data_IF_961609626029
#
_entry.id   IF_961609626029
#
_cell.length_a   1.000
_cell.length_b   1.000
_cell.length_c   1.000
_cell.angle_alpha   90.00
_cell.angle_beta   90.00
_cell.angle_gamma   90.00
#
_symmetry.space_group_name_H-M   'P 1'
#
loop_
_entity.id
_entity.type
_entity.pdbx_description
1 polymer ?
#
# COMPACT_ATOMS: atom_id res chain seq x y z
N UNK A 1 -12.22 -29.22 1.67
CA UNK A 1 -12.67 -28.39 1.00
C UNK A 1 -11.59 -27.22 1.10
N UNK A 2 -11.50 -26.49 0.10
CA UNK A 2 -10.09 -25.26 -0.23
C UNK A 2 -11.29 -24.07 0.70
N UNK A 3 -10.49 -23.35 0.97
CA UNK A 3 -10.97 -22.09 1.61
C UNK A 3 -11.27 -20.79 0.67
N UNK A 4 -12.61 -19.88 0.77
CA UNK A 4 -13.04 -19.43 -0.10
C UNK A 4 -12.11 -18.08 0.16
N UNK A 5 -11.95 -17.34 -0.61
CA UNK A 5 -10.98 -15.99 -1.11
C UNK A 5 -11.48 -15.07 0.22
N UNK A 6 -12.67 -15.03 1.01
CA UNK A 6 -13.23 -14.03 2.04
C UNK A 6 -12.22 -15.26 3.28
N UNK A 7 -12.35 -15.94 3.70
CA UNK A 7 -12.13 -16.58 4.77
C UNK A 7 -10.27 -16.93 4.50
N UNK A 8 -9.80 -16.91 3.28
CA UNK A 8 -8.43 -16.65 3.14
C UNK A 8 -8.19 -15.00 3.99
N UNK A 9 -8.30 -14.06 3.51
CA UNK A 9 -8.01 -12.27 3.82
C UNK A 9 -8.33 -12.45 5.46
N UNK A 10 -9.27 -12.77 5.56
CA UNK A 10 -10.17 -12.74 6.60
C UNK A 10 -9.09 -13.09 8.12
N UNK A 11 -8.76 -15.07 7.79
CA UNK A 11 -8.13 -15.70 8.13
C UNK A 11 -5.93 -15.15 8.38
N UNK A 12 -5.93 -14.60 6.92
CA UNK A 12 -4.34 -14.19 7.36
C UNK A 12 -4.53 -12.59 8.22
N UNK A 13 -5.23 -12.04 8.27
CA UNK A 13 -5.60 -10.80 9.20
C UNK A 13 -5.75 -11.32 10.59
N UNK A 14 -6.73 -12.16 10.86
CA UNK A 14 -6.61 -12.60 12.10
C UNK A 14 -5.69 -13.45 12.73
N UNK A 15 -4.59 -14.29 11.45
CA UNK A 15 -3.50 -14.93 12.44
C UNK A 15 -2.56 -13.78 12.73
N UNK A 16 -2.57 -12.50 11.88
CA UNK A 16 -0.90 -11.56 11.91
C UNK A 16 -2.15 -10.62 13.43
N UNK A 17 -3.05 -10.79 13.83
CA UNK A 17 -3.90 -9.81 14.79
C UNK A 17 -3.13 -10.96 15.93
N UNK A 18 -3.36 -12.38 16.03
CA UNK A 18 -3.05 -12.98 17.00
C UNK A 18 -1.49 -13.14 17.32
N UNK A 19 -1.24 -13.20 16.28
CA UNK A 19 0.47 -13.28 16.28
C UNK A 19 1.27 -12.54 17.14
N UNK A 20 0.54 -10.45 16.66
CA UNK A 20 1.04 -9.33 17.22
C UNK A 20 0.94 -9.33 18.88
N UNK A 21 -0.49 -9.57 19.18
CA UNK A 21 -1.26 -9.50 20.60
C UNK A 21 0.00 -11.06 21.31
N UNK A 22 0.11 -11.88 20.57
CA UNK A 22 1.65 -12.71 21.49
C UNK A 22 2.90 -11.85 22.14
N UNK A 23 3.10 -11.73 20.80
CA UNK A 23 4.80 -11.14 20.60
C UNK A 23 4.60 -9.43 21.06
N UNK A 24 3.83 -8.85 20.95
CA UNK A 24 3.96 -7.14 21.12
C UNK A 24 2.99 -6.89 22.78
N UNK A 25 1.70 -7.78 22.90
CA UNK A 25 0.88 -7.61 23.78
C UNK A 25 0.52 -8.51 24.81
N UNK A 26 2.16 -9.09 24.76
CA UNK A 26 1.28 -10.35 26.12
C UNK A 26 0.41 -11.20 25.87
N UNK A 27 -0.30 -11.16 25.06
CA UNK A 27 -1.26 -12.22 25.00
C UNK A 27 -2.82 -11.71 25.49
N UNK A 28 -2.43 -10.34 26.12
CA UNK A 28 -3.89 -9.92 26.81
C UNK A 28 -4.91 -9.68 26.43
N UNK A 29 -4.82 -9.14 24.60
CA UNK A 29 -5.75 -8.62 23.82
C UNK A 29 -7.08 -9.34 23.64
N UNK A 30 -8.25 -8.99 23.57
CA UNK A 30 -9.33 -9.53 24.04
C UNK A 30 -9.95 -9.93 22.17
N UNK A 31 -10.12 -11.04 21.68
CA UNK A 31 -11.03 -11.31 20.06
C UNK A 31 -11.26 -10.08 19.82
N UNK A 32 -11.13 -9.96 18.96
CA UNK A 32 -12.28 -8.31 18.08
C UNK A 32 -13.07 -8.79 16.80
N UNK A 33 -13.26 -8.41 15.82
CA UNK A 33 -14.20 -8.39 14.85
C UNK A 33 -12.84 -7.64 14.07
N UNK A 34 -11.88 -7.98 12.81
CA UNK A 34 -11.93 -7.41 12.20
C UNK A 34 -12.46 -7.08 10.48
N UNK A 35 -12.35 -6.00 10.14
CA UNK A 35 -13.36 -6.01 9.13
C UNK A 35 -12.00 -5.21 7.52
N UNK A 36 -12.62 -5.44 6.40
CA UNK A 36 -12.23 -4.65 5.25
C UNK A 36 -13.00 -3.79 5.16
N UNK A 37 -12.53 -2.37 4.82
CA UNK A 37 -13.43 -1.32 4.80
C UNK A 37 -13.06 -0.65 3.60
N UNK A 38 -13.56 0.13 3.02
CA UNK A 38 -13.16 1.06 1.72
C UNK A 38 -13.13 2.37 2.64
N UNK A 39 -12.26 3.36 2.76
CA UNK A 39 -12.39 4.92 3.22
C UNK A 39 -11.27 5.73 2.47
N UNK A 40 -12.02 7.28 3.16
CA UNK A 40 -10.97 8.26 2.03
C UNK A 40 -10.17 8.86 3.12
N UNK A 41 -9.94 8.20 4.20
CA UNK A 41 -9.41 9.21 4.92
C UNK A 41 -8.82 8.45 6.35
N UNK A 42 -8.49 7.12 6.52
CA UNK A 42 -8.22 6.50 7.20
C UNK A 42 -7.39 5.03 6.53
N UNK A 43 -6.55 4.39 7.03
CA UNK A 43 -5.57 3.52 6.79
C UNK A 43 -6.24 1.83 7.76
N UNK A 44 -6.34 2.22 8.37
CA UNK A 44 -6.96 1.32 9.47
C UNK A 44 -7.35 2.00 10.63
N UNK A 45 -8.62 1.73 11.56
CA UNK A 45 -8.90 2.20 12.34
C UNK A 45 -9.72 1.43 13.95
N UNK A 46 -9.41 1.36 15.24
CA UNK A 46 -9.98 0.60 15.95
C UNK A 46 -11.72 1.36 16.47
N UNK A 47 -12.74 0.39 17.00
CA UNK A 47 -14.32 0.76 17.27
C UNK A 47 -13.95 0.20 18.29
N UNK A 48 -14.21 1.20 19.74
CA UNK A 48 -14.48 0.22 21.40
C UNK A 48 -15.95 -0.28 20.93
N UNK A 49 -16.49 -1.36 21.42
CA UNK A 49 -17.49 -2.46 21.68
C UNK A 49 -18.28 -1.55 20.37
N UNK A 50 -18.28 -2.14 19.29
CA UNK A 50 -18.98 -1.81 18.09
C UNK A 50 -19.59 -2.71 17.28
N UNK A 51 -19.43 -4.39 17.70
CA UNK A 51 -20.41 -5.24 18.08
C UNK A 51 -20.76 -5.89 19.18
N UNK A 52 -22.18 -6.37 18.76
CA UNK A 52 -23.03 -7.29 19.64
C UNK A 52 -23.72 -8.47 19.24
N UNK A 53 -22.86 -9.37 19.76
CA UNK A 53 -24.04 -10.66 19.84
C UNK A 53 -25.40 -11.13 20.48
N UNK A 54 -26.08 -11.81 19.69
CA UNK A 54 -27.42 -12.07 20.45
C UNK A 54 -27.82 -12.58 21.96
N UNK A 55 -26.37 -12.20 22.77
CA UNK A 55 -26.09 -12.49 24.13
C UNK A 55 -26.34 -11.26 24.71
N UNK A 56 -25.74 -10.09 23.98
CA UNK A 56 -25.91 -8.98 24.59
C UNK A 56 -24.32 -8.57 24.84
N UNK A 57 -23.40 -9.81 24.22
CA UNK A 57 -21.74 -9.53 24.40
C UNK A 57 -21.02 -9.21 23.38
N UNK A 58 -20.29 -7.55 23.73
CA UNK A 58 -19.94 -7.15 23.17
C UNK A 58 -18.65 -7.34 22.84
N UNK A 59 -17.89 -6.85 21.56
CA UNK A 59 -16.58 -6.49 21.17
C UNK A 59 -16.32 -5.99 20.05
N UNK A 60 -14.99 -5.26 20.00
CA UNK A 60 -14.57 -4.35 19.40
C UNK A 60 -14.02 -4.41 17.94
N UNK A 61 -13.74 -3.16 16.91
CA UNK A 61 -13.51 -3.85 15.51
C UNK A 61 -12.35 -3.11 15.47
N UNK A 62 -11.42 -3.91 14.77
CA UNK A 62 -9.87 -3.20 13.90
C UNK A 62 -10.47 -3.15 12.51
N UNK A 63 -10.72 -2.03 11.56
CA UNK A 63 -11.23 -2.07 9.94
C UNK A 63 -9.70 -1.54 9.38
N UNK A 64 -9.40 -2.66 8.07
CA UNK A 64 -8.07 -2.40 7.16
C UNK A 64 -8.66 -2.10 5.84
N UNK A 65 -8.07 -0.70 5.81
CA UNK A 65 -8.69 0.06 4.53
C UNK A 65 -8.09 -0.81 3.08
N UNK A 66 -8.70 -1.73 2.67
CA UNK A 66 -7.83 -2.45 1.14
C UNK A 66 -7.40 -1.25 -0.35
N UNK A 67 -7.62 -0.21 0.06
CA UNK A 67 -7.30 0.68 -0.94
C UNK A 67 -6.28 1.21 -0.44
N UNK A 68 -5.88 1.26 0.89
CA UNK A 68 -4.68 1.97 1.94
C UNK A 68 -3.38 0.65 1.67
N UNK A 69 -3.64 -0.70 1.94
CA UNK A 69 -3.45 -1.77 2.05
C UNK A 69 -2.62 -2.10 0.53
N UNK A 70 -3.21 -2.01 -1.04
CA UNK A 70 -3.29 -2.32 -1.87
C UNK A 70 -1.87 -0.79 -2.39
N UNK A 71 -2.04 0.29 -1.87
CA UNK A 71 -0.70 1.29 -1.89
C UNK A 71 0.51 1.21 -0.94
N UNK A 72 0.82 -0.19 -0.26
CA UNK A 72 1.79 -0.31 0.62
C UNK A 72 2.59 -1.90 0.63
N UNK A 73 3.50 -1.59 1.26
CA UNK A 73 4.40 -2.83 1.27
C UNK A 73 4.07 -3.63 2.56
N UNK A 74 4.14 -5.33 2.62
CA UNK A 74 3.59 -6.03 3.67
C UNK A 74 3.71 -5.39 5.12
N UNK A 75 5.41 -4.86 5.05
CA UNK A 75 5.45 -4.11 6.25
C UNK A 75 4.95 -2.95 6.64
N UNK A 76 4.17 -1.94 6.22
CA UNK A 76 3.39 -0.89 6.27
C UNK A 76 2.34 -1.54 6.73
N UNK A 77 1.39 -2.66 5.84
CA UNK A 77 0.54 -2.95 6.55
C UNK A 77 0.49 -3.32 7.74
N UNK A 78 1.18 -4.49 7.83
CA UNK A 78 1.60 -4.89 9.38
C UNK A 78 1.71 -3.95 10.89
N UNK A 79 2.37 -3.01 10.26
CA UNK A 79 2.48 -1.86 11.16
C UNK A 79 1.24 -1.00 11.43
N UNK A 80 0.30 -1.22 10.27
CA UNK A 80 -1.11 -0.30 10.67
C UNK A 80 -2.01 -1.03 11.66
N UNK A 81 -1.78 -2.65 11.61
CA UNK A 81 -2.92 -3.39 12.13
C UNK A 81 -1.84 -3.47 14.07
N UNK A 82 -0.63 -3.69 13.82
CA UNK A 82 -0.36 -3.33 15.16
C UNK A 82 -0.41 -1.94 15.85
N UNK A 83 -0.50 -0.94 14.97
CA UNK A 83 -0.78 0.86 15.34
C UNK A 83 -2.52 0.33 16.38
N UNK A 84 -3.28 -0.67 15.37
CA UNK A 84 -4.71 -0.53 15.82
C UNK A 84 -4.90 -1.58 17.17
N UNK A 85 -4.39 -2.45 17.16
CA UNK A 85 -4.38 -3.47 18.11
C UNK A 85 -3.32 -2.08 19.24
N UNK A 86 -2.54 -1.47 19.35
CA UNK A 86 -2.17 -0.66 20.46
C UNK A 86 -3.29 0.50 20.99
N UNK A 87 -4.28 0.72 19.84
CA UNK A 87 -5.67 1.36 20.61
C UNK A 87 -6.31 0.71 21.08
N UNK A 88 -6.25 -0.91 20.85
CA UNK A 88 -7.32 -1.66 21.16
C UNK A 88 -6.47 -1.98 22.84
N UNK A 89 -5.54 -2.03 22.87
CA UNK A 89 -4.18 -2.32 24.49
C UNK A 89 -4.88 -0.82 24.89
N UNK A 90 -4.76 0.13 24.78
CA UNK A 90 -5.20 1.78 25.37
C UNK A 90 -6.64 1.59 25.71
N UNK A 91 -7.75 0.84 25.47
CA UNK A 91 -9.50 1.12 25.45
C UNK A 91 -9.36 -0.49 26.65
N UNK A 92 -8.58 -1.16 27.17
CA UNK A 92 -8.87 -2.13 27.77
C UNK A 92 -7.83 -2.40 28.85
N UNK A 93 -6.79 -1.89 29.04
CA UNK A 93 -5.83 -1.22 30.13
C UNK A 93 -5.47 -0.07 30.51
N UNK A 94 -5.82 0.68 29.42
CA UNK A 94 -5.55 2.33 29.69
C UNK A 94 -7.05 3.37 29.94
N UNK A 95 -5.99 4.67 29.85
CA UNK A 95 -7.13 5.80 29.75
C UNK A 95 -7.35 6.16 28.85
N UNK A 96 -8.59 6.05 28.03
CA UNK A 96 -8.78 6.90 26.80
C UNK A 96 -8.67 8.22 26.34
N UNK A 97 -7.65 8.77 25.69
CA UNK A 97 -8.40 9.91 25.42
C UNK A 97 -9.76 10.47 24.61
N UNK A 98 -9.89 11.49 24.40
CA UNK A 98 -10.91 12.26 23.41
C UNK A 98 -10.78 11.60 21.97
N UNK A 99 -11.80 11.06 21.80
CA UNK A 99 -11.93 10.14 20.15
C UNK A 99 -11.13 10.47 19.10
N UNK A 100 -10.55 9.90 18.38
CA UNK A 100 -9.50 10.12 17.41
C UNK A 100 -8.11 10.92 17.89
N UNK A 101 -7.90 11.20 18.72
CA UNK A 101 -6.83 11.77 19.80
C UNK A 101 -5.47 11.34 20.19
N UNK A 102 -4.54 10.91 19.74
CA UNK A 102 -3.35 9.88 19.80
C UNK A 102 -2.33 10.83 21.51
N UNK A 103 -2.85 10.68 22.64
CA UNK A 103 -2.58 11.13 23.41
C UNK A 103 -0.21 10.88 23.83
N UNK A 104 -0.50 10.73 25.07
CA UNK A 104 1.21 10.69 25.67
C UNK A 104 1.50 9.14 25.66
N UNK A 105 0.20 8.74 26.71
CA UNK A 105 0.15 7.21 26.94
C UNK A 105 -0.02 5.96 25.52
N UNK A 106 -0.90 6.63 24.89
CA UNK A 106 -1.03 5.90 23.41
C UNK A 106 0.71 5.86 22.66
N UNK A 107 1.21 6.83 22.84
CA UNK A 107 2.66 7.17 22.24
C UNK A 107 3.61 6.50 23.27
N UNK A 108 3.41 6.05 23.95
CA UNK A 108 4.39 5.29 25.09
C UNK A 108 3.99 3.95 24.75
N UNK A 109 2.79 3.53 24.63
CA UNK A 109 2.69 1.84 24.06
C UNK A 109 3.22 1.59 22.67
N UNK A 110 3.16 2.12 21.73
CA UNK A 110 3.62 2.69 20.44
C UNK A 110 5.09 2.68 20.56
N UNK A 111 5.81 3.14 21.30
CA UNK A 111 6.86 3.38 21.54
C UNK A 111 8.00 1.98 22.03
N UNK A 112 6.93 0.90 22.72
CA UNK A 112 7.23 -0.02 23.48
C UNK A 112 7.22 -1.18 22.62
N UNK A 113 6.53 -1.09 21.96
CA UNK A 113 6.66 -2.12 20.77
C UNK A 113 7.37 -1.45 19.68
N UNK A 114 8.11 -0.89 19.70
CA UNK A 114 8.56 -0.22 18.77
C UNK A 114 8.22 0.46 17.31
N UNK A 115 7.36 1.20 17.55
CA UNK A 115 6.68 2.18 16.03
C UNK A 115 6.42 3.22 17.21
N UNK A 116 6.89 4.26 16.42
CA UNK A 116 7.19 5.89 17.24
C UNK A 116 5.83 6.45 16.49
N UNK A 117 5.23 6.99 17.13
CA UNK A 117 4.29 7.96 16.75
C UNK A 117 5.08 9.54 16.17
N UNK A 118 4.05 10.23 15.36
CA UNK A 118 4.49 10.84 14.44
C UNK A 118 3.85 11.73 13.46
N UNK A 119 3.59 12.98 13.57
CA UNK A 119 2.84 13.51 12.92
C UNK A 119 3.11 13.84 11.44
N UNK A 120 4.31 13.18 11.25
CA UNK A 120 5.15 13.41 9.71
C UNK A 120 5.38 12.01 8.82
N UNK A 121 4.95 11.39 9.91
CA UNK A 121 5.59 9.04 9.65
C UNK A 121 7.13 9.53 9.90
N UNK A 122 7.95 10.37 10.55
CA UNK A 122 9.26 10.26 10.10
C UNK A 122 9.69 10.76 12.27
N UNK A 123 11.12 10.97 11.90
CA UNK A 123 11.50 11.43 13.22
C UNK A 123 11.72 13.02 13.14
N UNK A 124 11.15 13.94 14.33
CA UNK A 124 11.18 15.11 14.65
C UNK A 124 9.75 15.46 14.34
N UNK A 125 8.97 14.30 13.89
CA UNK A 125 7.62 15.28 13.82
C UNK A 125 6.81 15.51 15.43
N UNK A 126 5.47 16.25 15.75
CA UNK A 126 4.81 16.01 17.07
C UNK A 126 4.78 14.15 17.33
N UNK A 127 4.80 14.36 18.73
CA UNK A 127 4.76 12.37 19.31
C UNK A 127 2.92 12.45 19.52
N UNK A 128 2.01 13.28 19.81
CA UNK A 128 0.51 13.36 20.43
C UNK A 128 -0.24 14.35 19.50
N UNK A 129 -1.39 14.01 19.03
CA UNK A 129 -2.53 14.66 18.66
C UNK A 129 -3.60 13.79 17.82
N UNK A 130 -4.10 14.53 16.80
CA UNK A 130 -5.90 13.72 16.06
C UNK A 130 -4.98 12.98 15.31
N UNK A 131 -4.17 13.25 14.31
CA UNK A 131 -3.86 12.82 12.75
C UNK A 131 -2.19 11.86 13.03
N UNK A 132 -2.40 11.24 13.82
CA UNK A 132 -0.92 11.01 13.81
C UNK A 132 -0.66 9.84 12.83
N UNK A 133 0.30 9.88 12.56
CA UNK A 133 1.21 8.59 11.95
C UNK A 133 2.42 7.79 12.89
N UNK A 134 3.02 7.29 12.06
CA UNK A 134 3.97 6.20 12.78
C UNK A 134 5.37 5.97 12.30
N UNK A 135 6.21 6.19 12.64
CA UNK A 135 7.90 5.22 11.88
C UNK A 135 7.86 3.53 12.89
N UNK A 136 8.85 3.06 11.51
CA UNK A 136 9.28 1.56 12.04
C UNK A 136 10.92 2.05 12.32
N UNK A 137 10.72 1.28 13.87
CA UNK A 137 12.35 1.19 14.66
C UNK A 137 12.54 0.08 13.81
N UNK A 138 13.99 0.00 13.16
CA UNK A 138 14.92 -0.88 12.86
C UNK A 138 15.50 -1.28 13.91
N UNK A 139 15.07 -2.65 14.21
CA UNK A 139 15.37 -4.09 14.84
C UNK A 139 14.69 -3.61 16.26
N UNK A 140 13.68 -2.71 16.17
CA UNK A 140 12.47 -2.81 17.35
C UNK A 140 11.42 -3.82 16.84
N UNK A 141 10.68 -4.12 18.39
CA UNK A 141 9.94 -5.00 18.97
C UNK A 141 9.42 -5.76 17.73
N UNK A 142 8.45 -4.62 17.04
CA UNK A 142 7.52 -4.79 15.95
C UNK A 142 8.19 -5.24 14.83
N UNK A 143 9.80 -4.65 14.37
CA UNK A 143 10.26 -4.84 13.34
C UNK A 143 10.97 -6.21 13.44
N UNK A 144 11.08 -6.65 14.33
CA UNK A 144 11.83 -8.67 14.46
C UNK A 144 10.44 -9.18 14.84
N UNK A 145 9.37 -8.47 15.11
CA UNK A 145 8.38 -9.42 14.88
C UNK A 145 7.39 -10.01 14.01
N UNK A 146 7.97 -8.91 13.45
CA UNK A 146 7.28 -8.83 11.68
C UNK A 146 8.15 -10.12 10.44
N UNK A 147 9.72 -9.41 10.96
CA UNK A 147 10.87 -11.01 10.17
C UNK A 147 10.04 -12.24 10.50
N UNK A 148 10.37 -12.09 11.90
CA UNK A 148 9.69 -13.66 12.22
C UNK A 148 8.12 -14.55 11.83
N UNK A 149 7.29 -13.17 11.57
CA UNK A 149 5.96 -13.58 10.81
C UNK A 149 6.46 -13.88 9.52
N UNK A 150 7.20 -12.95 8.75
CA UNK A 150 7.27 -13.47 7.33
C UNK A 150 8.56 -14.64 6.91
N UNK A 151 9.05 -14.76 8.10
CA UNK A 151 9.86 -15.96 7.77
C UNK A 151 9.21 -17.61 7.99
N UNK A 152 8.12 -17.30 8.07
CA UNK A 152 7.03 -18.19 8.48
C UNK A 152 6.14 -18.37 7.45
N UNK A 153 6.46 -17.62 6.10
CA UNK A 153 6.19 -17.98 4.53
C UNK A 153 4.29 -16.94 5.20
N UNK A 154 4.17 -16.04 5.61
CA UNK A 154 2.95 -14.89 5.98
C UNK A 154 3.08 -13.93 4.77
N UNK A 155 2.07 -14.37 3.99
CA UNK A 155 2.02 -13.10 3.07
C UNK A 155 0.04 -13.04 3.14
N UNK A 156 -0.38 -11.94 2.63
CA UNK A 156 -1.70 -11.18 2.17
C UNK A 156 -2.13 -12.01 0.72
N UNK A 157 -2.96 -12.96 1.05
CA UNK A 157 -3.31 -13.78 -0.32
C UNK A 157 -4.38 -13.18 -1.14
N UNK A 158 -4.95 -12.18 -0.78
CA UNK A 158 -6.25 -11.30 -1.59
C UNK A 158 -5.34 -9.72 -1.71
N UNK A 159 -5.51 -8.49 -2.61
CA UNK A 159 -5.30 -7.59 -2.21
C UNK A 159 -5.87 -6.70 -3.46
N UNK A 160 -6.42 -5.71 -3.01
CA UNK A 160 -7.22 -4.25 -4.40
C UNK A 160 -6.14 -4.36 -5.38
N UNK A 161 -6.77 -5.03 -6.32
CA UNK A 161 -6.82 -4.41 -7.83
C UNK A 161 -6.55 -3.19 -8.15
N UNK A 162 -5.23 -2.77 -9.12
CA UNK A 162 -5.54 -1.28 -9.27
C UNK A 162 -4.92 -0.15 -8.88
N UNK A 163 -3.50 -0.83 -7.63
CA UNK A 163 -2.97 0.20 -6.95
C UNK A 163 -1.89 0.89 -8.37
N UNK A 164 -2.28 2.54 -7.86
CA UNK A 164 -1.31 3.36 -9.22
C UNK A 164 0.17 3.93 -8.49
N UNK A 165 0.13 3.83 -6.72
CA UNK A 165 0.98 4.21 -6.74
C UNK A 165 1.45 3.43 -5.46
N UNK A 166 2.81 2.68 -5.62
CA UNK A 166 3.73 1.95 -4.22
C UNK A 166 3.99 3.45 -3.13
N UNK A 167 3.58 3.36 -1.29
CA UNK A 167 4.44 4.08 -1.11
C UNK A 167 5.53 3.28 0.14
N UNK A 168 6.79 3.43 0.28
CA UNK A 168 7.61 2.93 0.39
C UNK A 168 7.34 2.71 2.24
N UNK A 169 7.85 1.86 3.33
CA UNK A 169 7.75 1.65 4.36
C UNK A 169 8.77 2.79 5.20
N UNK A 170 8.57 3.35 6.15
CA UNK A 170 9.19 4.29 6.89
C UNK A 170 10.07 3.83 8.08
N UNK A 171 10.91 3.31 8.11
CA UNK A 171 11.94 2.71 8.62
C UNK A 171 12.84 3.29 8.76
N UNK A 172 13.17 3.68 10.16
CA UNK A 172 14.60 4.85 10.91
C UNK A 172 15.27 3.67 12.19
N UNK A 173 17.04 4.34 11.50
CA UNK A 173 17.55 3.31 12.70
C UNK A 173 17.82 3.96 14.05
N UNK A 174 17.83 3.79 14.77
CA UNK A 174 17.65 4.46 16.70
C UNK A 174 18.07 5.73 16.59
N UNK A 175 18.86 6.40 16.03
CA UNK A 175 19.37 7.86 15.80
C UNK A 175 18.22 9.02 14.88
N UNK A 176 17.73 8.27 14.44
CA UNK A 176 16.45 8.85 13.46
C UNK A 176 17.16 8.77 11.64
N UNK A 177 18.09 8.05 11.37
CA UNK A 177 18.22 8.42 10.02
C UNK A 177 17.72 6.93 9.32
N UNK A 178 17.36 7.29 7.80
CA UNK A 178 16.26 6.51 7.18
C UNK A 178 17.21 5.12 7.43
N UNK A 179 16.49 4.18 7.36
CA UNK A 179 17.12 2.83 6.79
C UNK A 179 16.69 2.39 5.76
N UNK A 180 17.72 1.97 5.05
CA UNK A 180 17.75 1.43 3.76
C UNK A 180 17.92 0.29 3.99
N UNK A 181 16.55 -0.60 3.30
CA UNK A 181 17.13 -2.15 3.30
C UNK A 181 18.15 -2.54 2.28
N UNK A 182 19.30 -2.90 2.60
CA UNK A 182 20.20 -3.79 1.57
C UNK A 182 19.02 -4.27 -0.22
N UNK A 183 18.22 -3.77 -0.85
CA UNK A 183 17.83 -4.61 -2.18
C UNK A 183 19.18 -4.67 -2.44
N UNK A 184 19.50 -5.64 -2.58
CA UNK A 184 20.84 -6.24 -4.04
C UNK A 184 19.85 -6.07 -5.66
N UNK A 185 20.73 -4.95 -5.67
CA UNK A 185 20.06 -4.09 -7.23
C UNK A 185 19.73 -5.19 -8.47
N UNK A 186 18.67 -5.68 -8.32
CA UNK A 186 18.09 -6.45 -9.80
C UNK A 186 17.95 -5.43 -10.30
N UNK A 187 18.91 -5.37 -11.37
CA UNK A 187 20.06 -4.81 -12.25
C UNK A 187 18.36 -4.68 -13.70
N UNK A 188 17.46 -3.78 -13.71
CA UNK A 188 16.67 -3.74 -15.09
C UNK A 188 17.70 -3.76 -16.11
N UNK A 189 16.81 -4.61 -17.06
CA UNK A 189 17.23 -4.61 -18.44
C UNK A 189 17.40 -3.44 -19.09
N UNK A 190 18.49 -2.65 -19.08
CA UNK A 190 17.96 -1.34 -19.93
C UNK A 190 17.89 -1.38 -21.19
N UNK A 191 16.88 -0.92 -21.28
CA UNK A 191 16.14 -0.76 -22.76
C UNK A 191 16.97 0.06 -23.65
N UNK A 192 17.00 -0.49 -24.43
CA UNK A 192 17.97 0.33 -25.24
C UNK A 192 18.15 1.96 -25.96
N UNK A 193 18.96 2.33 -25.75
CA UNK A 193 18.48 3.76 -26.25
C UNK A 193 18.52 3.87 -27.45
N UNK A 194 17.43 4.59 -28.06
CA UNK A 194 17.17 4.98 -29.39
C UNK A 194 18.07 6.20 -29.86
N UNK A 195 18.93 5.80 -30.62
CA UNK A 195 19.43 6.84 -31.37
C UNK A 195 18.99 8.04 -31.70
N UNK A 196 18.93 9.31 -31.74
CA UNK A 196 18.37 10.39 -32.41
C UNK A 196 19.20 10.64 -33.53
N UNK A 197 18.70 11.47 -34.88
CA UNK A 197 19.62 11.39 -35.98
C UNK A 197 20.79 11.78 -35.78
N UNK A 198 21.61 11.64 -36.74
CA UNK A 198 22.78 12.05 -36.52
C UNK A 198 23.24 12.93 -37.73
N UNK A 199 24.12 14.07 -37.67
CA UNK A 199 25.19 15.09 -38.66
C UNK A 199 25.80 14.13 -39.60
N UNK A 200 25.53 14.43 -41.23
CA UNK A 200 26.29 13.78 -41.89
C UNK A 200 28.11 13.56 -41.75
N UNK A 201 28.62 12.53 -42.73
CA UNK A 201 30.61 12.16 -42.26
C UNK A 201 30.80 13.07 -43.32
N UNK A 202 31.57 14.03 -43.57
CA UNK A 202 32.76 14.63 -44.39
C UNK A 202 33.63 13.48 -44.72
N UNK A 203 33.38 13.88 -45.97
CA UNK A 203 34.83 13.13 -46.90
C UNK A 203 36.17 12.80 -46.98
N UNK A 204 37.00 11.81 -46.89
CA UNK A 204 38.35 11.86 -47.58
C UNK A 204 38.55 10.35 -47.82
N UNK A 205 39.19 9.76 -49.05
CA UNK A 205 40.04 9.27 -49.22
C UNK A 205 40.74 8.02 -48.94
N UNK A 206 40.41 6.91 -49.68
CA UNK A 206 41.57 5.87 -50.49
C UNK A 206 42.62 5.30 -49.88
N UNK A 207 43.07 4.06 -50.08
CA UNK A 207 43.55 3.19 -51.15
C UNK A 207 43.21 1.97 -50.95
N UNK A 208 43.02 1.22 -51.85
CA UNK A 208 43.24 -0.15 -52.33
C UNK A 208 44.18 -1.52 -51.55
N UNK A 209 43.28 -2.70 -52.33
CA UNK A 209 43.75 -3.68 -52.45
C UNK A 209 44.95 -4.46 -52.98
N UNK A 210 44.89 -5.98 -52.69
CA UNK A 210 44.38 -7.12 -52.87
C UNK A 210 44.74 -7.85 -52.76
N UNK A 211 43.84 -9.44 -53.30
CA UNK A 211 43.76 -10.43 -53.58
C UNK A 211 43.63 -11.67 -52.25
N UNK A 212 42.85 -12.49 -52.69
CA UNK A 212 42.75 -14.43 -52.39
C UNK A 212 43.58 -15.09 -52.83
N UNK A 213 44.11 -16.20 -52.42
CA UNK A 213 42.98 -17.42 -53.10
C UNK A 213 42.61 -18.47 -52.32
N UNK A 214 41.97 -19.23 -52.32
CA UNK A 214 41.49 -20.47 -51.80
C UNK A 214 42.56 -21.48 -52.08
N UNK A 215 41.40 -22.76 -50.86
CA UNK A 215 41.84 -24.17 -51.07
C UNK A 215 41.02 -24.71 -49.98
N UNK A 216 40.25 -25.16 -49.85
CA UNK A 216 39.69 -26.76 -50.38
C UNK A 216 39.30 -27.78 -49.19
N UNK A 217 38.32 -28.24 -49.05
CA UNK A 217 37.70 -29.62 -48.53
C UNK A 217 38.08 -30.11 -47.09
N UNK A 218 36.81 -30.73 -46.27
CA UNK A 218 36.57 -31.80 -46.77
C UNK A 218 35.41 -32.27 -45.71
N UNK A 219 34.27 -33.08 -46.05
CA UNK A 219 33.00 -33.32 -45.42
C UNK A 219 33.24 -34.81 -44.44
N UNK A 220 33.11 -34.39 -43.19
CA UNK A 220 33.15 -35.70 -42.40
C UNK A 220 31.45 -35.61 -41.33
N UNK A 221 31.21 -36.59 -41.04
CA UNK A 221 29.60 -36.57 -40.54
C UNK A 221 29.22 -36.25 -39.72
N UNK A 222 28.21 -35.94 -39.17
CA UNK A 222 27.47 -35.41 -38.22
C UNK A 222 27.45 -35.93 -36.13
N UNK A 223 28.00 -35.07 -35.53
CA UNK A 223 27.40 -35.37 -34.23
C UNK A 223 26.03 -34.87 -33.97
N UNK A 224 25.52 -35.78 -32.78
CA UNK A 224 23.96 -35.30 -32.67
C UNK A 224 24.30 -33.99 -31.82
N UNK A 225 23.11 -32.67 -31.68
CA UNK A 225 23.11 -32.00 -30.67
C UNK A 225 23.44 -32.20 -29.32
N UNK A 226 24.19 -31.62 -28.42
CA UNK A 226 24.62 -32.09 -27.06
C UNK A 226 22.87 -31.28 -26.68
N UNK A 227 22.24 -31.42 -26.09
CA UNK A 227 21.20 -31.25 -25.13
C UNK A 227 21.74 -30.34 -24.34
N UNK A 228 21.24 -28.62 -24.80
CA UNK A 228 21.63 -27.64 -23.69
C UNK A 228 20.87 -27.87 -22.75
N UNK A 229 21.37 -27.82 -21.39
CA UNK A 229 21.20 -27.84 -20.13
C UNK A 229 20.46 -26.75 -19.95
N UNK A 230 19.29 -26.48 -19.64
CA UNK A 230 18.71 -25.25 -19.10
C UNK A 230 19.08 -25.29 -18.00
N UNK A 231 19.74 -24.54 -17.69
CA UNK A 231 20.62 -23.87 -15.86
C UNK A 231 19.07 -23.28 -15.72
N UNK A 232 18.26 -24.43 -15.12
CA UNK A 232 17.22 -23.52 -13.61
C UNK A 232 18.20 -23.05 -13.26
N UNK A 233 18.65 -21.41 -12.83
CA UNK A 233 18.71 -20.49 -12.11
C UNK A 233 17.89 -20.78 -10.67
N UNK A 234 18.11 -21.67 -9.87
CA UNK A 234 17.23 -22.14 -9.01
C UNK A 234 17.19 -20.42 -8.04
N UNK A 235 16.38 -19.70 -8.28
CA UNK A 235 16.91 -18.20 -7.03
C UNK A 235 16.63 -18.84 -5.61
N UNK A 236 17.77 -18.29 -4.88
CA UNK A 236 17.44 -18.40 -3.55
C UNK A 236 16.06 -18.34 -3.04
N UNK A 237 15.33 -18.83 -1.96
CA UNK A 237 14.48 -18.72 -1.25
C UNK A 237 14.64 -16.49 -0.79
N UNK A 238 13.05 -15.88 -1.21
CA UNK A 238 13.57 -14.43 -0.96
C UNK A 238 13.41 -14.46 0.90
N UNK A 239 14.02 -13.66 1.35
CA UNK A 239 14.64 -13.55 2.58
C UNK A 239 13.39 -12.83 3.75
N UNK A 240 13.11 -12.87 5.07
CA UNK A 240 11.95 -12.02 5.05
C UNK A 240 12.15 -10.42 5.13
N UNK A 241 13.59 -9.51 5.13
CA UNK A 241 13.05 -8.77 4.61
C UNK A 241 12.37 -8.40 2.98
N UNK A 242 12.93 -9.12 2.24
CA UNK A 242 12.24 -8.95 0.75
C UNK A 242 10.99 -9.65 0.75
N UNK A 243 10.50 -9.83 1.37
CA UNK A 243 9.31 -10.58 1.80
C UNK A 243 7.89 -9.15 2.29
N UNK A 244 8.87 -8.59 3.46
CA UNK A 244 8.30 -7.60 4.09
C UNK A 244 8.16 -6.49 3.27
N UNK A 245 9.47 -5.87 2.32
CA UNK A 245 9.74 -4.59 1.72
C UNK A 245 9.30 -5.16 0.44
N UNK A 246 8.36 -5.87 0.08
CA UNK A 246 7.79 -6.32 -0.97
C UNK A 246 6.48 -5.48 -1.35
N UNK A 247 5.81 -4.93 -2.63
CA UNK A 247 4.68 -3.97 -2.89
C UNK A 247 3.52 -5.47 -2.75
N UNK A 248 3.01 -5.21 -2.14
CA UNK A 248 1.99 -6.04 -1.93
C UNK A 248 0.94 -6.40 -3.69
N UNK A 249 1.16 -5.21 -4.11
CA UNK A 249 0.56 -5.33 -5.15
C UNK A 249 1.19 -5.44 -6.84
N UNK A 250 1.38 -6.39 -7.30
CA UNK A 250 2.34 -5.88 -9.09
C UNK A 250 1.35 -4.45 -9.41
N UNK A 251 2.62 -3.59 -9.56
CA UNK A 251 2.20 -2.32 -10.34
C UNK A 251 1.97 -2.98 -11.90
N UNK A 252 0.42 -2.72 -12.28
CA UNK A 252 -0.07 -2.93 -13.45
C UNK A 252 0.87 -2.27 -14.89
N UNK A 253 1.55 -3.36 -15.62
CA UNK A 253 2.70 -3.39 -16.33
C UNK A 253 1.25 -2.30 -17.05
N UNK A 254 1.93 -1.70 -18.33
CA UNK A 254 1.23 -0.55 -19.20
C UNK A 254 0.54 -1.78 -19.88
N UNK A 255 -1.05 -1.12 -19.83
CA UNK A 255 -1.71 -2.84 -20.73
C UNK A 255 -1.61 -2.93 -21.98
N UNK A 256 -1.07 -4.23 -22.53
CA UNK A 256 -1.26 -4.83 -23.81
C UNK A 256 -2.31 -4.30 -24.22
N UNK A 257 -2.51 -4.06 -25.43
CA UNK A 257 -4.18 -4.18 -25.75
C UNK A 257 -4.55 -5.75 -25.99
N UNK A 258 -5.17 -5.87 -25.15
CA UNK A 258 -6.50 -7.28 -24.83
C UNK A 258 -7.91 -6.70 -26.03
N UNK A 259 -7.84 -7.87 -26.59
CA UNK A 259 -9.22 -8.15 -27.13
C UNK A 259 -10.25 -7.79 -26.51
N UNK A 260 -11.45 -7.31 -27.19
CA UNK A 260 -12.72 -7.26 -26.25
C UNK A 260 -13.25 -8.34 -25.29
N UNK A 261 -13.20 -8.55 -24.58
CA UNK A 261 -13.87 -8.95 -23.50
C UNK A 261 -14.26 -8.29 -22.77
N UNK A 262 -15.86 -8.03 -22.76
CA UNK A 262 -16.37 -6.29 -21.92
C UNK A 262 -16.93 -6.79 -20.83
N UNK A 263 -15.47 -6.46 -19.88
CA UNK A 263 -15.39 -6.26 -18.40
C UNK A 263 -16.25 -5.01 -18.73
N UNK A 264 -17.52 -4.62 -17.74
CA UNK A 264 -17.77 -3.02 -17.75
C UNK A 264 -16.92 -2.59 -16.83
N UNK A 265 -16.22 -1.57 -16.78
CA UNK A 265 -15.64 -0.80 -16.16
C UNK A 265 -16.52 -0.07 -14.66
N UNK A 266 -16.19 -0.25 -13.80
CA UNK A 266 -17.06 0.09 -12.56
C UNK A 266 -17.44 2.02 -12.46
N UNK A 267 -18.56 1.94 -12.53
CA UNK A 267 -19.30 3.36 -12.68
C UNK A 267 -18.49 4.20 -11.85
N UNK A 268 -17.85 5.63 -12.56
CA UNK A 268 -16.97 6.25 -12.06
C UNK A 268 -18.21 7.58 -11.20
N UNK A 269 -17.68 7.32 -9.67
CA UNK A 269 -17.96 7.99 -9.04
C UNK A 269 -18.78 8.74 -9.19
N UNK A 270 -20.24 9.44 -8.64
CA UNK A 270 -21.09 10.44 -9.07
C UNK A 270 -20.40 11.59 -8.95
N UNK A 271 -19.87 12.75 -10.16
CA UNK A 271 -19.52 14.35 -9.36
C UNK A 271 -20.74 14.61 -8.53
N UNK A 272 -19.79 15.18 -7.76
CA UNK A 272 -20.73 16.18 -6.31
C UNK A 272 -22.28 16.76 -7.05
N UNK A 273 -23.26 16.13 -6.85
CA UNK A 273 -24.33 15.99 -6.98
C UNK A 273 -25.16 17.47 -6.15
N UNK A 274 -24.44 18.66 -5.76
CA UNK A 274 -24.36 19.93 -5.28
C UNK A 274 -24.40 21.06 -6.43
N UNK A 275 -25.68 21.76 -6.87
CA UNK A 275 -25.85 22.94 -7.23
C UNK A 275 -25.31 24.24 -6.75
N UNK A 276 -25.15 24.91 -7.56
CA UNK A 276 -24.29 26.76 -6.54
C UNK A 276 -25.56 27.07 -6.87
N UNK A 277 -26.13 27.89 -5.99
CA UNK A 277 -27.16 28.89 -6.25
C UNK A 277 -26.96 30.27 -5.91
N UNK A 278 -26.88 31.26 -6.62
CA UNK A 278 -26.59 32.80 -5.97
C UNK A 278 -27.84 33.86 -5.87
N UNK A 279 -27.96 34.44 -4.64
CA UNK A 279 -28.78 36.07 -4.74
C UNK A 279 -28.91 36.40 -5.58
N UNK A 280 -29.74 37.24 -6.78
CA UNK A 280 -29.30 38.03 -7.92
C UNK A 280 -29.09 39.55 -6.91
N UNK A 281 -29.77 39.40 -5.80
CA UNK A 281 -29.73 40.93 -4.94
C UNK A 281 -28.64 40.84 -4.12
N UNK A 282 -28.18 40.44 -3.13
CA UNK A 282 -27.07 40.12 -2.59
C UNK A 282 -25.76 39.47 -2.86
N UNK A 283 -26.20 38.84 -3.74
CA UNK A 283 -25.17 37.69 -4.15
C UNK A 283 -24.90 36.71 -2.85
N UNK A 284 -25.66 36.42 -1.67
CA UNK A 284 -25.30 35.52 -0.67
C UNK A 284 -25.39 34.03 -1.84
N UNK A 285 -24.70 33.41 -1.50
CA UNK A 285 -24.67 31.57 -2.01
C UNK A 285 -24.64 30.28 -0.58
N UNK A 286 -25.91 29.37 -1.51
CA UNK A 286 -25.73 28.28 -1.04
C UNK A 286 -25.61 26.94 -2.02
N UNK A 287 -25.64 26.09 -1.55
CA UNK A 287 -25.38 25.08 -2.04
C UNK A 287 -26.42 23.55 -1.94
N UNK A 288 -26.97 22.72 -2.99
CA UNK A 288 -28.05 22.03 -2.62
C UNK A 288 -28.58 21.14 -3.94
N UNK A 289 -29.74 20.53 -3.48
CA UNK A 289 -30.08 19.61 -4.57
C UNK A 289 -30.07 20.36 -6.39
N UNK A 290 -29.94 19.94 -7.33
CA UNK A 290 -30.81 20.19 -8.80
C UNK A 290 -32.28 20.48 -8.37
N UNK A 291 -32.57 21.81 -9.01
CA UNK A 291 -33.99 22.53 -8.72
C UNK A 291 -34.25 23.09 -7.32
N UNK A 292 -33.79 22.95 -6.38
CA UNK A 292 -33.83 23.43 -5.31
C UNK A 292 -34.65 24.94 -5.73
N UNK A 293 -35.87 25.26 -4.74
CA UNK A 293 -36.70 26.58 -4.73
C UNK A 293 -36.45 27.26 -3.28
N UNK A 294 -35.67 27.94 -3.42
CA UNK A 294 -35.13 28.64 -1.99
C UNK A 294 -35.24 30.23 -2.48
N UNK A 295 -35.92 31.01 -1.20
CA UNK A 295 -36.26 32.41 -1.24
C UNK A 295 -34.90 32.80 -0.58
N UNK A 296 -34.07 33.88 -1.20
CA UNK A 296 -33.36 34.90 0.44
C UNK A 296 -34.37 35.71 1.15
N UNK A 297 -33.95 35.36 2.38
CA UNK A 297 -34.61 35.77 3.89
C UNK A 297 -35.08 37.04 3.68
N UNK A 298 -33.30 38.16 3.92
CA UNK A 298 -33.01 39.16 3.94
C UNK A 298 -33.55 39.76 2.26
N UNK A 299 -33.73 39.40 0.64
CA UNK A 299 -33.93 40.34 -0.14
C UNK A 299 -35.37 39.64 -0.62
N UNK A 300 -35.91 38.58 -0.07
CA UNK A 300 -37.47 38.19 -0.67
C UNK A 300 -37.07 37.65 -1.94
N UNK A 301 -35.80 36.96 -2.61
CA UNK A 301 -36.13 36.96 -4.35
C UNK A 301 -35.50 34.89 -4.14
N UNK A 302 -36.13 34.60 -5.19
CA UNK A 302 -35.61 33.31 -5.17
C UNK A 302 -33.75 33.16 -5.63
N UNK A 303 -33.23 32.31 -5.11
CA UNK A 303 -31.94 32.05 -5.78
C UNK A 303 -31.81 31.18 -7.16
N UNK A 304 -30.75 31.75 -8.17
CA UNK A 304 -30.75 31.10 -9.05
C UNK A 304 -29.42 30.21 -9.42
N UNK A 305 -30.03 29.43 -10.05
CA UNK A 305 -28.71 28.11 -10.46
C UNK A 305 -27.80 29.34 -11.28
N UNK A 306 -26.17 28.99 -10.64
CA UNK A 306 -24.96 29.52 -11.27
C UNK A 306 -24.41 28.70 -12.17
N UNK A 307 -24.56 26.91 -11.46
CA UNK A 307 -23.69 25.90 -12.41
C UNK A 307 -23.90 25.44 -13.97
N UNK A 308 -24.06 26.44 -14.40
CA UNK A 308 -23.95 26.68 -15.93
C UNK A 308 -22.97 26.29 -16.68
#
# INVERSE_FOLDING_TARGET
>A
VEASPTQEIYGALERAADYFNRELFDGVLTPCVITVQRGKKYIGYFAASRWENRDGRRTHEIAMNPTAMAERTLLDVLSTLAHELAHQWQFEHGVMPRAGYHDKHFAAIMEGIGLITSSTASPGGARIGQRMSHYIVEGGRFHEAARALAAKEFFMPWIEWGAVRIVPPRIYDRSGRPYEPLVESVSSPVAGGKRGPGEPPEDDEEEEHPSSPAVGGNRGPGEPPEDEDEDETETAPAGPDDILNRPLTRLAAPAQPQEPGTIQSPPKAPKSSKTKYSCPECNANIWGKPNLDVVCGPCGVSFVDTTG
#
